data_IF_339762797010
#
_entry.id   IF_339762797010
#
_cell.length_a   1.000
_cell.length_b   1.000
_cell.length_c   1.000
_cell.angle_alpha   90.00
_cell.angle_beta   90.00
_cell.angle_gamma   90.00
#
_symmetry.space_group_name_H-M   'P 1'
#
loop_
_entity.id
_entity.type
_entity.pdbx_description
1 polymer ?
#
# COMPACT_ATOMS: atom_id res chain seq x y z
N UNK A 1 -52.64 12.65 -46.53
CA UNK A 1 -51.44 12.86 -46.56
C UNK A 1 -50.69 12.11 -45.29
N UNK A 2 -49.56 11.77 -45.24
CA UNK A 2 -49.18 10.97 -44.21
C UNK A 2 -48.32 11.50 -43.19
N UNK A 3 -48.86 10.65 -41.60
CA UNK A 3 -48.08 10.47 -40.70
C UNK A 3 -46.92 10.49 -40.52
N UNK A 4 -45.95 11.43 -39.87
CA UNK A 4 -45.40 10.70 -38.95
C UNK A 4 -44.99 11.66 -37.84
N UNK A 5 -44.10 10.16 -36.73
CA UNK A 5 -44.46 11.13 -35.16
C UNK A 5 -42.73 11.88 -34.93
N UNK A 6 -42.34 12.56 -33.83
CA UNK A 6 -41.27 13.25 -33.13
C UNK A 6 -40.43 12.15 -32.52
N UNK A 7 -39.61 11.44 -32.95
CA UNK A 7 -38.92 10.40 -32.47
C UNK A 7 -38.40 10.81 -31.11
N UNK A 8 -38.65 10.08 -30.17
CA UNK A 8 -37.79 10.36 -28.88
C UNK A 8 -36.45 9.88 -29.24
N UNK A 9 -35.65 9.24 -28.28
CA UNK A 9 -34.03 8.83 -28.43
C UNK A 9 -32.85 9.96 -29.13
N UNK A 10 -32.27 10.12 -28.45
CA UNK A 10 -31.04 10.54 -28.58
C UNK A 10 -29.95 11.30 -27.50
N UNK A 11 -30.37 9.86 -26.55
CA UNK A 11 -29.50 9.82 -25.33
C UNK A 11 -28.76 8.61 -24.92
N UNK A 12 -27.78 8.56 -24.40
CA UNK A 12 -26.54 7.50 -24.56
C UNK A 12 -26.32 6.81 -25.82
N UNK A 13 -24.98 7.21 -26.17
CA UNK A 13 -23.68 7.04 -27.25
C UNK A 13 -22.64 7.26 -26.29
N UNK A 14 -22.31 8.27 -25.91
CA UNK A 14 -21.26 9.33 -25.36
C UNK A 14 -20.85 8.92 -23.81
N UNK A 15 -21.78 8.50 -23.05
CA UNK A 15 -21.89 8.56 -21.48
C UNK A 15 -21.13 6.64 -21.22
N UNK A 16 -21.42 6.35 -21.97
CA UNK A 16 -20.78 4.71 -22.07
C UNK A 16 -19.14 4.91 -22.55
N UNK A 17 -18.82 5.04 -23.64
CA UNK A 17 -17.55 5.18 -23.71
C UNK A 17 -17.11 6.37 -22.79
N UNK A 18 -17.56 7.53 -22.15
CA UNK A 18 -16.83 8.56 -21.33
C UNK A 18 -16.33 6.83 -20.03
N UNK A 19 -17.48 6.39 -19.75
CA UNK A 19 -17.54 5.72 -18.56
C UNK A 19 -16.68 4.25 -18.85
N UNK A 20 -16.62 3.97 -20.13
CA UNK A 20 -15.17 2.58 -20.86
C UNK A 20 -13.96 3.37 -20.92
N UNK A 21 -13.82 4.48 -20.41
CA UNK A 21 -12.61 5.47 -20.77
C UNK A 21 -12.08 5.74 -19.40
N UNK A 22 -13.59 6.15 -18.48
CA UNK A 22 -12.84 6.60 -17.30
C UNK A 22 -12.40 5.30 -15.87
N UNK A 23 -13.43 3.88 -16.57
CA UNK A 23 -13.40 3.44 -15.42
C UNK A 23 -11.72 2.32 -15.77
N UNK A 24 -11.53 2.29 -16.73
CA UNK A 24 -10.15 1.90 -16.96
C UNK A 24 -8.89 2.74 -16.67
N UNK A 25 -8.91 4.09 -15.89
CA UNK A 25 -8.58 5.04 -15.02
C UNK A 25 -8.27 4.81 -13.97
N UNK A 26 -9.38 4.54 -12.88
CA UNK A 26 -9.01 4.73 -11.50
C UNK A 26 -8.60 2.95 -11.25
N UNK A 27 -8.72 2.27 -12.26
CA UNK A 27 -7.84 1.11 -11.61
C UNK A 27 -6.72 0.53 -12.19
N UNK A 28 -5.89 1.61 -13.22
CA UNK A 28 -4.56 1.47 -13.64
C UNK A 28 -3.78 1.51 -12.55
N UNK A 29 -3.71 2.56 -11.50
CA UNK A 29 -2.60 1.91 -10.37
C UNK A 29 -2.60 1.14 -9.46
N UNK A 30 -3.92 0.56 -9.51
CA UNK A 30 -4.02 -0.86 -8.72
C UNK A 30 -3.23 -2.23 -9.74
N UNK A 31 -3.89 -2.14 -11.00
CA UNK A 31 -3.39 -3.12 -12.18
C UNK A 31 -1.99 -3.28 -11.91
N UNK A 32 -0.88 -1.72 -12.34
CA UNK A 32 0.14 -1.66 -12.66
C UNK A 32 0.63 -2.61 -11.20
N UNK A 33 0.49 -2.04 -10.13
CA UNK A 33 1.11 -2.70 -9.02
C UNK A 33 1.19 -4.01 -8.81
N UNK A 34 0.16 -5.03 -9.08
CA UNK A 34 -0.49 -6.28 -9.00
C UNK A 34 0.29 -6.70 -9.98
N UNK A 35 0.43 -6.54 -11.40
CA UNK A 35 1.15 -6.76 -12.63
C UNK A 35 2.79 -6.68 -11.88
N UNK A 36 3.05 -5.71 -11.80
CA UNK A 36 4.66 -5.52 -10.65
C UNK A 36 4.64 -6.97 -9.93
N UNK A 37 3.81 -6.90 -8.72
CA UNK A 37 4.29 -8.66 -7.67
C UNK A 37 4.48 -9.15 -8.38
N UNK A 38 3.24 -9.70 -9.45
CA UNK A 38 2.96 -11.15 -10.44
C UNK A 38 4.69 -11.27 -10.82
N UNK A 39 5.12 -10.21 -11.54
CA UNK A 39 6.19 -10.43 -12.55
C UNK A 39 7.65 -10.26 -11.38
N UNK A 40 7.69 -9.78 -10.11
CA UNK A 40 8.30 -9.90 -9.29
C UNK A 40 8.45 -11.43 -8.95
N UNK A 41 7.37 -12.28 -8.33
CA UNK A 41 6.86 -13.79 -7.99
C UNK A 41 7.37 -14.70 -8.90
N UNK A 42 7.22 -14.01 -10.35
CA UNK A 42 7.69 -15.13 -10.92
C UNK A 42 9.65 -15.13 -11.76
N UNK A 43 9.83 -13.86 -11.26
CA UNK A 43 11.43 -14.12 -11.69
C UNK A 43 11.91 -14.05 -11.05
N UNK A 44 11.83 -13.88 -9.89
CA UNK A 44 12.94 -14.02 -8.61
C UNK A 44 13.09 -15.00 -8.52
N UNK A 45 15.04 -15.41 -8.11
CA UNK A 45 15.68 -16.43 -7.82
C UNK A 45 15.01 -17.85 -7.12
N UNK A 46 15.05 -18.45 -7.95
CA UNK A 46 14.59 -19.86 -7.55
C UNK A 46 15.22 -20.65 -5.68
N UNK A 47 14.46 -20.87 -5.08
CA UNK A 47 15.62 -21.95 -3.99
C UNK A 47 15.49 -21.15 -2.88
N UNK A 48 16.24 -21.25 -1.48
CA UNK A 48 16.31 -20.49 -0.13
C UNK A 48 16.98 -19.59 -0.47
N UNK A 49 16.78 -18.52 -0.21
CA UNK A 49 17.59 -16.84 -0.15
C UNK A 49 19.08 -17.78 0.94
N UNK A 50 19.01 -18.37 1.82
CA UNK A 50 20.64 -18.65 2.78
C UNK A 50 21.43 -19.33 1.31
N UNK A 51 20.83 -19.84 0.42
CA UNK A 51 21.88 -21.08 -0.29
C UNK A 51 22.22 -20.23 -1.43
N UNK A 52 21.43 -19.02 -1.67
CA UNK A 52 22.41 -17.97 -2.33
C UNK A 52 22.01 -16.68 -2.41
N UNK A 53 22.13 -16.49 -1.41
CA UNK A 53 22.11 -14.90 -1.05
C UNK A 53 22.92 -14.01 -2.15
N UNK A 54 24.03 -13.56 -2.44
CA UNK A 54 24.07 -12.97 -3.21
C UNK A 54 23.48 -12.72 -4.45
N UNK A 55 23.08 -13.98 -5.37
CA UNK A 55 22.06 -13.86 -6.23
C UNK A 55 20.93 -12.83 -6.04
N UNK A 56 19.87 -13.43 -4.83
CA UNK A 56 18.53 -12.95 -4.46
C UNK A 56 19.00 -11.03 -4.10
N UNK A 57 20.23 -11.08 -3.01
CA UNK A 57 20.30 -9.37 -3.33
C UNK A 57 20.10 -8.90 -4.16
N UNK A 58 21.26 -9.26 -5.19
CA UNK A 58 21.51 -8.81 -6.47
C UNK A 58 20.33 -8.46 -7.16
N UNK A 59 19.35 -9.73 -6.91
CA UNK A 59 17.90 -9.67 -7.98
C UNK A 59 16.81 -8.33 -7.31
N UNK A 60 17.03 -8.26 -6.45
CA UNK A 60 16.32 -7.59 -4.68
C UNK A 60 16.71 -5.78 -5.62
N UNK A 61 17.98 -5.65 -5.52
CA UNK A 61 18.70 -4.62 -5.31
C UNK A 61 18.30 -3.51 -7.17
N UNK A 62 17.93 -4.63 -7.92
CA UNK A 62 18.02 -4.27 -9.41
C UNK A 62 16.03 -4.09 -10.12
N UNK A 63 15.53 -4.83 -9.02
CA UNK A 63 14.17 -5.16 -9.80
C UNK A 63 12.90 -5.08 -8.22
N UNK A 64 13.32 -5.02 -7.15
CA UNK A 64 12.47 -4.58 -6.34
C UNK A 64 12.28 -3.30 -6.33
N UNK A 65 10.86 -2.74 -6.33
CA UNK A 65 10.62 -1.06 -6.21
C UNK A 65 11.18 -0.04 -5.34
N UNK A 66 11.12 -0.43 -4.12
CA UNK A 66 11.50 0.03 -3.07
C UNK A 66 13.35 0.53 -3.32
N UNK A 67 14.19 -0.27 -3.57
CA UNK A 67 15.34 -0.60 -4.10
C UNK A 67 15.44 -0.02 -5.01
N UNK A 68 15.24 -0.18 -6.40
CA UNK A 68 15.17 1.03 -7.52
C UNK A 68 15.18 2.32 -6.90
N UNK A 69 14.07 2.66 -6.35
CA UNK A 69 13.82 4.07 -6.31
C UNK A 69 14.65 4.59 -5.06
N UNK A 70 15.51 3.61 -4.39
CA UNK A 70 17.01 4.29 -3.91
C UNK A 70 17.92 3.88 -4.17
N UNK A 71 18.49 3.59 -5.48
CA UNK A 71 19.84 3.44 -6.12
C UNK A 71 19.99 2.01 -5.87
N UNK A 72 19.43 1.04 -5.85
CA UNK A 72 19.37 -0.46 -5.41
C UNK A 72 19.78 -0.62 -3.99
N UNK A 73 19.42 0.23 -3.00
CA UNK A 73 19.85 -0.09 -1.44
C UNK A 73 19.24 -0.93 -0.80
N UNK A 74 19.62 -2.30 -0.61
CA UNK A 74 19.07 -3.43 0.25
C UNK A 74 18.51 -2.80 1.34
N UNK A 75 18.88 -2.08 2.26
CA UNK A 75 17.95 -1.16 3.39
C UNK A 75 16.77 -0.66 3.13
N UNK A 76 16.10 -0.65 1.19
CA UNK A 76 14.84 0.83 1.14
C UNK A 76 14.09 -1.01 1.73
N UNK A 77 12.66 -0.54 2.53
CA UNK A 77 11.42 -0.74 2.33
C UNK A 77 10.43 0.55 2.51
N UNK A 78 9.19 -0.37 2.24
CA UNK A 78 7.88 0.66 2.45
C UNK A 78 7.47 1.14 3.56
N UNK A 79 6.86 2.23 3.20
CA UNK A 79 5.90 3.04 4.68
C UNK A 79 4.66 2.08 4.96
N UNK A 80 4.48 2.14 3.88
CA UNK A 80 3.20 1.07 3.53
C UNK A 80 2.83 0.21 2.76
N UNK A 81 2.58 -1.45 2.81
CA UNK A 81 2.39 -2.43 2.07
C UNK A 81 1.06 -1.92 1.29
N UNK A 82 1.21 -2.11 0.16
CA UNK A 82 -0.06 -1.98 -0.85
C UNK A 82 -0.95 -2.86 -1.11
N UNK A 83 -0.28 -4.43 -0.16
CA UNK A 83 -1.22 -5.36 -0.26
C UNK A 83 -2.48 -5.79 0.85
N UNK A 84 -1.89 -4.84 2.24
CA UNK A 84 -2.79 -4.55 3.30
C UNK A 84 -4.00 -3.95 2.99
N UNK A 85 -3.90 -2.49 2.48
CA UNK A 85 -5.14 -2.20 2.36
C UNK A 85 -6.37 -2.70 1.14
N UNK A 86 -5.58 -3.05 0.00
CA UNK A 86 -6.33 -4.15 -1.18
C UNK A 86 -6.84 -4.94 -0.37
N UNK A 87 -6.27 -5.82 0.33
CA UNK A 87 -6.56 -7.24 0.69
C UNK A 87 -8.39 -6.68 1.58
N UNK A 88 -7.62 -5.39 2.83
CA UNK A 88 -9.20 -5.11 3.84
C UNK A 88 -10.12 -4.21 2.74
N UNK A 89 -9.90 -3.72 1.57
CA UNK A 89 -10.96 -3.06 1.22
C UNK A 89 -11.73 -3.80 0.02
N UNK A 90 -11.13 -5.00 -0.36
CA UNK A 90 -11.71 -6.07 -0.73
C UNK A 90 -13.31 -7.06 -0.04
N UNK A 91 -12.34 -7.57 1.25
CA UNK A 91 -13.12 -8.15 2.48
C UNK A 91 -14.16 -7.44 2.43
N UNK A 92 -14.08 -6.09 2.95
CA UNK A 92 -14.98 -4.85 3.29
C UNK A 92 -16.45 -4.51 2.34
N UNK A 93 -15.93 -4.57 1.51
CA UNK A 93 -16.75 -4.49 0.40
C UNK A 93 -17.56 -5.73 -0.49
N UNK A 94 -17.41 -6.68 -0.12
CA UNK A 94 -17.66 -8.42 -0.54
C UNK A 94 -17.86 -9.15 0.37
N UNK A 95 -18.86 -9.83 0.67
CA UNK A 95 -19.45 -11.19 0.74
C UNK A 95 -18.05 -12.02 0.56
N UNK A 96 -18.10 -13.33 1.56
CA UNK A 96 -17.09 -14.37 0.74
C UNK A 96 -17.15 -15.48 -0.21
N UNK A 97 -18.28 -15.34 -0.71
CA UNK A 97 -18.72 -16.15 -2.02
C UNK A 97 -18.31 -15.25 -3.19
N UNK A 98 -18.89 -13.95 -3.31
CA UNK A 98 -18.09 -13.34 -4.18
C UNK A 98 -16.62 -12.71 -4.15
N UNK A 99 -15.85 -13.03 -3.69
CA UNK A 99 -14.34 -13.01 -3.56
C UNK A 99 -13.81 -14.27 -3.66
N UNK A 100 -14.44 -15.71 -3.27
CA UNK A 100 -13.85 -17.39 -3.52
C UNK A 100 -14.31 -17.44 -4.89
N UNK A 101 -15.19 -16.63 -5.50
CA UNK A 101 -15.88 -16.76 -6.97
C UNK A 101 -14.12 -16.32 -7.59
N UNK A 102 -13.39 -15.63 -7.49
CA UNK A 102 -12.42 -14.78 -7.98
C UNK A 102 -11.27 -15.51 -7.36
N UNK A 103 -10.84 -16.28 -6.16
CA UNK A 103 -10.03 -17.32 -5.96
C UNK A 103 -9.92 -17.16 -4.50
N UNK A 104 -8.86 -17.20 -3.96
CA UNK A 104 -8.51 -17.50 -2.39
C UNK A 104 -7.34 -16.30 -2.02
N UNK A 105 -8.26 -15.39 -1.67
CA UNK A 105 -7.91 -14.34 -1.09
C UNK A 105 -6.16 -14.47 0.06
N UNK A 106 -6.32 -15.59 0.69
CA UNK A 106 -5.22 -15.56 1.35
C UNK A 106 -3.87 -16.02 1.09
N UNK A 107 -4.26 -16.65 -0.71
CA UNK A 107 -2.73 -16.34 -1.18
C UNK A 107 -2.40 -15.69 -1.82
N UNK A 108 -1.91 -14.44 -1.45
CA UNK A 108 -1.61 -13.29 -2.76
C UNK A 108 -1.45 -13.61 -4.07
N UNK A 109 -0.49 -14.11 -4.36
CA UNK A 109 -0.07 -14.04 -5.80
C UNK A 109 -0.83 -14.98 -6.46
N UNK A 110 -1.39 -16.45 -6.27
CA UNK A 110 -2.64 -17.05 -6.57
C UNK A 110 -3.93 -16.15 -6.79
N UNK A 111 -4.59 -15.46 -5.75
CA UNK A 111 -5.53 -14.81 -6.10
C UNK A 111 -5.45 -13.38 -6.76
N UNK A 112 -4.63 -12.86 -6.86
CA UNK A 112 -3.87 -11.60 -7.64
C UNK A 112 -3.46 -11.89 -9.15
N UNK A 113 -3.23 -13.20 -9.35
CA UNK A 113 -3.37 -13.50 -10.94
C UNK A 113 -4.91 -13.95 -11.42
N UNK A 114 -5.67 -14.29 -10.63
CA UNK A 114 -7.24 -14.04 -11.09
C UNK A 114 -7.80 -13.04 -11.08
N UNK A 115 -7.30 -12.24 -9.97
CA UNK A 115 -7.79 -10.73 -9.89
C UNK A 115 -8.07 -9.80 -10.77
N UNK A 116 -6.64 -9.92 -11.61
CA UNK A 116 -6.64 -8.85 -13.24
C UNK A 116 -7.15 -9.18 -14.01
N UNK A 117 -7.66 -10.43 -13.69
CA UNK A 117 -8.23 -11.15 -15.25
C UNK A 117 -10.05 -10.38 -15.20
N UNK A 118 -10.16 -10.40 -17.18
CA UNK A 118 -11.47 -10.13 -17.24
C UNK A 118 -11.75 -8.40 -16.25
N UNK A 119 -13.47 -9.01 -15.47
CA UNK A 119 -13.74 -7.83 -15.55
C UNK A 119 -13.66 -8.25 -13.79
N UNK A 120 -12.61 -8.44 -13.06
CA UNK A 120 -12.70 -9.25 -11.58
C UNK A 120 -12.44 -8.15 -10.85
N UNK A 121 -11.65 -7.29 -11.42
CA UNK A 121 -11.28 -5.97 -10.43
C UNK A 121 -12.29 -4.94 -10.41
N UNK A 122 -13.18 -4.43 -10.99
CA UNK A 122 -14.33 -3.95 -11.23
C UNK A 122 -15.32 -4.62 -10.60
N UNK A 123 -15.23 -5.59 -10.77
CA UNK A 123 -16.74 -6.68 -9.90
C UNK A 123 -16.53 -6.56 -8.05
N UNK A 124 -14.87 -6.71 -7.80
CA UNK A 124 -14.58 -6.99 -5.94
C UNK A 124 -13.93 -5.10 -5.42
N UNK A 125 -13.85 -4.07 -6.67
CA UNK A 125 -13.47 -3.21 -6.44
C UNK A 125 -14.66 -1.87 -7.01
N UNK A 126 -16.35 -1.99 -6.76
CA UNK A 126 -17.07 -1.21 -7.77
C UNK A 126 -16.76 0.05 -7.91
N UNK A 127 -16.68 0.99 -8.73
CA UNK A 127 -15.87 2.49 -8.88
C UNK A 127 -16.85 3.75 -8.20
N UNK A 128 -18.26 2.75 -8.15
CA UNK A 128 -19.09 3.74 -7.29
C UNK A 128 -18.81 3.75 -5.99
N UNK A 129 -18.05 3.15 -5.51
CA UNK A 129 -17.69 3.16 -3.72
C UNK A 129 -16.48 3.95 -3.59
N UNK A 130 -16.65 5.30 -2.95
CA UNK A 130 -15.51 6.61 -2.46
C UNK A 130 -14.22 5.87 -2.04
N UNK A 131 -14.57 4.77 -1.39
CA UNK A 131 -13.00 3.93 -1.12
C UNK A 131 -12.23 3.56 -1.84
N UNK A 132 -13.09 3.13 -3.14
CA UNK A 132 -12.21 2.53 -3.94
C UNK A 132 -11.28 3.67 -4.95
N UNK A 133 -11.56 4.85 -4.81
CA UNK A 133 -10.95 6.09 -5.51
C UNK A 133 -10.00 6.50 -4.98
N UNK A 134 -10.22 6.43 -3.31
CA UNK A 134 -9.44 6.23 -2.16
C UNK A 134 -7.93 4.91 -2.46
N UNK A 135 -8.18 4.47 -2.64
CA UNK A 135 -7.38 2.95 -2.78
C UNK A 135 -6.20 3.64 -4.13
N UNK A 136 -7.14 3.64 -5.27
CA UNK A 136 -6.47 4.00 -6.45
C UNK A 136 -5.49 5.12 -6.28
N UNK A 137 -6.28 6.26 -5.13
CA UNK A 137 -5.13 6.91 -5.23
C UNK A 137 -3.48 6.88 -4.02
N UNK A 138 -4.08 5.95 -3.27
CA UNK A 138 -3.12 5.29 -2.42
C UNK A 138 -2.03 4.75 -3.13
N UNK A 139 -2.94 3.73 -4.49
CA UNK A 139 -1.61 3.03 -5.22
C UNK A 139 -0.56 3.95 -6.17
N UNK A 140 -1.63 4.87 -6.48
CA UNK A 140 -0.73 5.90 -7.51
C UNK A 140 0.51 6.59 -6.90
N UNK A 141 0.22 6.84 -5.29
CA UNK A 141 1.19 7.54 -4.54
C UNK A 141 2.07 6.27 -3.95
N UNK A 142 1.49 4.99 -3.66
CA UNK A 142 2.09 4.16 -2.76
C UNK A 142 3.70 3.51 -3.49
N UNK A 143 3.69 3.60 -5.30
CA UNK A 143 4.52 3.19 -5.99
C UNK A 143 5.68 4.25 -5.76
N UNK A 144 5.60 5.68 -5.45
CA UNK A 144 6.21 6.63 -5.73
C UNK A 144 7.21 6.28 -4.34
N UNK A 145 8.26 7.32 -4.06
CA UNK A 145 9.80 7.49 -3.32
C UNK A 145 9.25 8.14 -2.34
N UNK A 146 8.25 8.63 -1.84
CA UNK A 146 7.36 8.91 -1.21
C UNK A 146 6.96 7.56 -0.07
N UNK A 147 6.36 6.60 -0.21
CA UNK A 147 6.56 5.33 0.24
C UNK A 147 7.55 4.85 0.63
N UNK A 148 9.07 5.40 0.40
CA UNK A 148 10.15 4.32 0.61
C UNK A 148 10.93 5.43 1.69
N UNK A 149 11.48 4.23 2.73
CA UNK A 149 12.44 4.69 3.55
C UNK A 149 13.83 3.55 3.40
N UNK A 150 14.84 4.11 3.90
CA UNK A 150 16.03 3.63 4.48
C UNK A 150 15.79 2.62 5.53
N UNK A 151 16.18 1.91 5.95
CA UNK A 151 16.46 0.90 7.67
C UNK A 151 17.70 1.83 8.37
N UNK A 152 18.01 1.62 9.23
CA UNK A 152 19.50 1.69 9.72
C UNK A 152 20.05 0.61 9.58
N UNK A 153 19.49 -0.93 9.90
CA UNK A 153 19.81 -1.93 9.92
C UNK A 153 18.80 -3.23 8.95
N UNK A 154 19.17 -3.45 7.79
CA UNK A 154 18.45 -4.47 6.77
C UNK A 154 17.47 -5.60 7.97
N UNK A 155 18.09 -5.84 9.06
CA UNK A 155 17.79 -6.89 9.98
C UNK A 155 16.12 -6.52 10.41
N UNK A 156 16.32 -4.84 10.62
CA UNK A 156 15.23 -4.82 11.46
C UNK A 156 13.77 -4.64 10.37
N UNK A 157 13.78 -4.86 9.05
CA UNK A 157 12.86 -5.35 8.46
C UNK A 157 12.21 -6.96 8.68
N UNK A 158 12.79 -7.93 9.25
CA UNK A 158 12.53 -9.21 9.92
C UNK A 158 12.27 -9.05 11.05
N UNK A 159 13.25 -8.25 11.89
CA UNK A 159 11.99 -8.15 13.43
C UNK A 159 10.72 -7.23 13.63
N UNK A 160 10.48 -6.25 12.89
CA UNK A 160 9.17 -5.40 12.57
C UNK A 160 8.58 -5.83 12.04
N UNK A 161 8.37 -7.22 11.22
CA UNK A 161 7.23 -8.36 10.46
C UNK A 161 6.67 -8.81 11.22
N UNK A 162 7.21 -9.48 12.52
CA UNK A 162 7.10 -10.50 13.63
C UNK A 162 5.58 -9.52 13.99
N UNK A 163 4.74 -10.95 15.04
CA UNK A 163 3.78 -10.70 15.84
C UNK A 163 4.58 -9.57 16.92
N UNK A 164 4.26 -8.61 18.03
CA UNK A 164 3.47 -7.87 17.38
C UNK A 164 2.79 -6.74 16.66
N UNK A 165 3.96 -6.47 15.78
CA UNK A 165 4.69 -5.34 15.14
C UNK A 165 4.06 -5.05 13.56
N UNK A 166 3.95 -6.45 13.15
CA UNK A 166 3.09 -6.58 11.69
C UNK A 166 3.53 -5.39 10.82
N UNK A 167 4.55 -5.00 10.15
CA UNK A 167 5.29 -4.17 10.01
C UNK A 167 4.52 -2.81 10.11
N UNK A 168 3.92 -2.21 11.12
CA UNK A 168 3.28 -1.19 11.08
C UNK A 168 4.51 -0.11 11.62
N UNK A 169 4.26 0.92 10.75
CA UNK A 169 5.51 1.82 10.71
C UNK A 169 5.15 2.85 12.26
N UNK A 170 4.52 3.17 12.57
CA UNK A 170 3.85 4.15 14.18
C UNK A 170 4.24 3.28 15.10
N UNK A 171 4.20 2.05 15.01
CA UNK A 171 4.33 0.50 15.72
C UNK A 171 6.15 0.43 15.64
N UNK A 172 6.64 0.66 14.79
CA UNK A 172 8.10 0.55 14.75
C UNK A 172 8.66 2.29 15.24
N UNK A 173 8.06 3.06 15.25
CA UNK A 173 8.74 4.83 15.15
C UNK A 173 8.29 4.65 16.75
N UNK A 174 7.51 3.82 17.19
CA UNK A 174 7.70 3.95 19.13
C UNK A 174 8.61 3.15 19.74
N UNK A 175 8.41 2.06 19.62
CA UNK A 175 9.23 1.20 20.15
C UNK A 175 10.84 1.64 19.56
N UNK A 176 11.33 2.21 18.55
CA UNK A 176 12.82 2.91 18.68
C UNK A 176 12.83 4.15 19.62
N UNK A 177 12.15 4.61 20.61
CA UNK A 177 12.64 5.23 21.76
C UNK A 177 13.11 4.48 22.48
N UNK A 178 13.96 5.50 23.48
CA UNK A 178 14.36 4.64 25.11
C UNK A 178 13.97 3.65 25.63
N UNK A 179 14.09 2.33 25.68
CA UNK A 179 13.64 1.35 26.45
C UNK A 179 12.29 0.34 25.23
N UNK A 180 12.41 0.59 24.30
CA UNK A 180 11.61 0.35 22.97
C UNK A 180 12.43 -1.14 22.73
N UNK A 181 11.62 -2.22 21.87
CA UNK A 181 12.44 -2.93 21.30
C UNK A 181 13.41 -3.11 20.68
N UNK A 182 13.27 -1.94 19.43
CA UNK A 182 14.08 -1.58 18.30
C UNK A 182 15.35 -0.56 18.21
N UNK A 183 15.21 0.02 19.78
CA UNK A 183 16.03 1.11 20.51
C UNK A 183 17.38 0.30 19.85
N UNK A 184 17.55 -0.81 20.02
CA UNK A 184 18.48 -1.69 19.51
C UNK A 184 19.54 -1.09 18.75
N UNK A 185 18.81 -1.00 17.46
CA UNK A 185 18.92 -0.76 15.89
C UNK A 185 19.53 0.47 16.31
N UNK A 186 19.65 1.50 16.91
CA UNK A 186 20.54 2.98 16.79
C UNK A 186 21.33 2.97 17.68
N UNK A 187 22.50 3.44 17.35
CA UNK A 187 23.91 3.60 18.40
C UNK A 187 23.72 5.12 19.48
N UNK A 188 22.23 5.76 19.07
CA UNK A 188 22.39 6.33 20.34
C UNK A 188 20.44 7.20 20.20
N UNK A 189 19.83 7.73 20.89
CA UNK A 189 18.93 8.77 20.51
C UNK A 189 18.35 9.56 19.83
N UNK A 190 19.83 10.39 19.59
CA UNK A 190 20.20 11.10 18.98
C UNK A 190 20.44 11.06 16.89
N UNK A 191 20.61 10.03 17.03
CA UNK A 191 21.14 8.83 15.87
C UNK A 191 19.86 8.63 15.13
N UNK A 192 18.79 8.09 16.17
CA UNK A 192 17.15 7.72 15.84
C UNK A 192 16.54 9.25 15.40
N UNK A 193 16.96 10.46 16.17
CA UNK A 193 16.13 11.46 15.82
C UNK A 193 17.00 12.47 14.44
N UNK A 194 17.86 11.73 14.65
CA UNK A 194 18.65 12.17 12.85
C UNK A 194 18.17 11.60 11.54
N UNK A 195 18.19 9.93 12.01
CA UNK A 195 17.57 9.17 10.84
C UNK A 195 15.93 9.71 10.51
N UNK A 196 15.47 9.82 11.40
CA UNK A 196 13.70 11.12 11.36
C UNK A 196 13.69 11.98 10.35
N UNK A 197 14.78 12.92 10.81
CA UNK A 197 15.01 13.80 10.11
C UNK A 197 15.45 13.73 8.12
N UNK A 198 16.49 12.58 8.31
CA UNK A 198 17.36 12.40 7.01
C UNK A 198 15.57 11.49 5.87
N UNK A 199 15.10 10.47 6.62
CA UNK A 199 14.27 9.79 5.69
C UNK A 199 12.69 10.41 6.11
N UNK A 200 12.73 11.82 6.50
CA UNK A 200 11.45 12.15 6.70
C UNK A 200 10.23 11.78 7.34
N UNK A 201 10.65 11.72 8.54
CA UNK A 201 9.37 10.57 9.51
C UNK A 201 8.34 11.45 10.14
N UNK A 202 8.64 12.85 10.06
CA UNK A 202 8.34 13.49 11.45
C UNK A 202 6.33 13.89 11.15
N UNK A 203 6.41 13.72 9.99
CA UNK A 203 4.43 13.23 9.79
C UNK A 203 4.10 12.29 10.40
N UNK A 204 4.37 11.06 11.17
CA UNK A 204 3.87 10.08 11.84
C UNK A 204 3.68 10.58 13.45
N UNK A 205 3.96 12.10 13.74
CA UNK A 205 4.04 12.95 14.84
C UNK A 205 2.79 13.97 14.82
N UNK A 206 1.68 14.10 15.71
CA UNK A 206 0.90 14.77 16.20
C UNK A 206 1.69 15.95 16.93
N UNK A 207 2.95 16.61 16.62
CA UNK A 207 3.39 17.61 17.86
C UNK A 207 4.63 17.27 17.28
N UNK A 208 5.64 17.45 18.52
CA UNK A 208 7.19 16.79 18.63
C UNK A 208 7.52 15.86 18.34
N UNK A 209 8.96 15.21 18.31
CA UNK A 209 8.95 14.30 18.27
C UNK A 209 9.20 13.39 19.65
N UNK A 210 7.98 13.06 19.70
CA UNK A 210 7.87 11.88 21.09
C UNK A 210 7.26 10.69 20.99
N UNK A 211 6.90 9.55 22.35
CA UNK A 211 6.09 8.80 21.65
C UNK A 211 4.60 8.89 21.88
N UNK A 212 4.63 9.92 22.83
CA UNK A 212 3.07 10.57 23.07
C UNK A 212 2.18 11.06 21.84
N UNK A 213 2.60 11.11 21.02
CA UNK A 213 2.76 12.56 19.91
C UNK A 213 2.33 11.18 18.51
N UNK A 214 2.74 9.87 18.70
CA UNK A 214 2.62 9.09 17.36
C UNK A 214 1.47 9.04 17.03
N UNK A 215 1.20 8.65 15.64
CA UNK A 215 -0.11 8.81 15.01
C UNK A 215 -0.40 7.25 15.09
N UNK A 216 -1.75 7.40 15.38
CA UNK A 216 -2.56 6.43 14.66
C UNK A 216 -3.52 6.68 13.68
N UNK A 217 -2.19 5.82 12.58
CA UNK A 217 -3.01 5.99 11.27
C UNK A 217 -4.08 4.83 10.96
N UNK A 218 -4.30 3.75 11.58
CA UNK A 218 -5.24 3.12 11.27
C UNK A 218 -6.93 3.43 11.66
N UNK A 219 -7.07 4.41 13.05
CA UNK A 219 -8.10 5.14 13.37
C UNK A 219 -8.46 3.87 14.54
N UNK A 220 -8.18 2.99 15.24
CA UNK A 220 -8.52 2.39 16.43
C UNK A 220 -8.27 2.82 17.16
N UNK A 221 -8.02 3.98 17.66
CA UNK A 221 -7.75 4.59 19.23
C UNK A 221 -5.98 4.08 20.06
N UNK A 222 -5.53 3.32 18.92
CA UNK A 222 -4.34 3.05 19.43
C UNK A 222 -3.31 2.65 18.53
N UNK A 223 -2.07 3.54 18.83
CA UNK A 223 -0.90 3.33 17.29
C UNK A 223 -0.30 1.78 17.29
N UNK A 224 -0.57 0.93 18.60
CA UNK A 224 -0.43 -0.61 18.09
C UNK A 224 -1.05 -1.09 17.22
N UNK A 225 -2.29 -1.07 17.15
CA UNK A 225 -3.32 -1.49 16.16
C UNK A 225 -2.78 -1.07 14.67
N UNK A 226 -2.10 -2.05 13.88
CA UNK A 226 -1.99 -2.02 12.49
C UNK A 226 -3.40 -2.09 11.68
N UNK A 227 -4.82 -2.23 11.97
CA UNK A 227 -5.77 -2.51 11.21
C UNK A 227 -6.60 -1.58 11.65
N UNK A 228 -7.82 -0.66 10.77
CA UNK A 228 -8.57 -0.14 10.54
C UNK A 228 -9.26 -0.65 10.98
N UNK A 229 -10.50 -0.24 12.36
CA UNK A 229 -11.96 -1.01 12.58
C UNK A 229 -12.83 -1.23 11.96
N UNK A 230 -14.02 -2.19 12.16
CA UNK A 230 -14.60 -2.78 11.24
C UNK A 230 -15.92 -1.93 10.50
N UNK A 231 -16.02 -1.98 9.26
CA UNK A 231 -16.69 -1.20 8.30
C UNK A 231 -15.84 -0.04 7.47
N UNK A 232 -16.34 -0.05 6.29
CA UNK A 232 -16.14 0.78 5.09
C UNK A 232 -15.64 1.88 5.42
N UNK A 233 -16.33 2.62 6.08
CA UNK A 233 -15.78 4.16 6.20
C UNK A 233 -14.49 4.40 8.01
N UNK A 234 -14.40 3.32 8.43
CA UNK A 234 -12.97 3.07 8.94
C UNK A 234 -12.03 2.94 8.30
N UNK A 235 -12.23 2.09 6.82
CA UNK A 235 -11.39 1.67 6.36
C UNK A 235 -10.30 3.34 5.02
N UNK A 236 -11.44 3.58 4.68
CA UNK A 236 -11.61 4.52 4.07
C UNK A 236 -10.82 6.08 4.75
N UNK A 237 -11.04 5.99 6.61
CA UNK A 237 -10.04 7.12 6.93
C UNK A 237 -8.77 6.19 7.38
N UNK A 238 -8.23 5.37 7.11
CA UNK A 238 -7.27 4.51 7.28
C UNK A 238 -6.21 4.97 5.70
N UNK A 239 -7.29 4.90 5.19
CA UNK A 239 -6.57 5.17 3.36
C UNK A 239 -6.18 6.42 3.45
N UNK A 240 -7.35 7.22 3.39
CA UNK A 240 -6.90 9.26 4.13
C UNK A 240 -5.41 9.54 4.33
N UNK A 241 -5.19 8.62 5.97
CA UNK A 241 -3.95 8.84 6.81
C UNK A 241 -2.76 8.37 5.86
N UNK A 242 -3.00 7.28 5.29
CA UNK A 242 -1.94 6.72 4.27
C UNK A 242 -1.57 7.96 3.39
N UNK A 243 -2.79 8.26 2.46
CA UNK A 243 -2.84 9.39 1.65
C UNK A 243 -2.07 10.44 2.30
N UNK A 244 -2.04 10.96 3.25
CA UNK A 244 -1.76 12.12 4.12
C UNK A 244 -0.24 11.93 3.62
N UNK A 245 -0.16 11.09 4.87
CA UNK A 245 1.56 11.07 4.80
C UNK A 245 2.37 10.97 3.56
N UNK A 246 1.92 10.27 2.25
CA UNK A 246 2.48 10.14 1.31
C UNK A 246 2.48 11.35 0.40
N UNK A 247 1.45 12.19 0.58
CA UNK A 247 1.50 13.85 0.41
C UNK A 247 2.55 14.85 0.71
N UNK A 248 2.85 14.50 2.54
CA UNK A 248 3.68 15.16 2.63
C UNK A 248 5.06 15.25 2.32
N UNK A 249 5.41 13.67 2.47
CA UNK A 249 6.18 13.29 2.02
C UNK A 249 7.05 13.32 1.09
N UNK A 250 6.15 13.55 -0.36
CA UNK A 250 6.36 13.85 -1.59
C UNK A 250 6.83 15.48 -1.82
N UNK A 251 6.32 15.96 -0.73
CA UNK A 251 7.04 17.59 -1.01
C UNK A 251 8.71 17.17 -0.79
N UNK A 252 9.57 15.98 -0.27
CA UNK A 252 11.21 16.04 0.07
C UNK A 252 11.34 14.80 -1.13
N UNK A 253 10.80 14.48 -1.94
CA UNK A 253 11.09 13.76 -2.79
C UNK A 253 10.22 14.24 -4.45
N UNK A 254 10.88 15.09 -4.87
CA UNK A 254 10.24 15.71 -6.62
C UNK A 254 10.32 14.95 -7.47
#
# INVERSE_FOLDING_TARGET
>A
MYNEPINATFMDSNTEKERDFMGRTIYEPIRKKVEEWLWYDENQPEGNYFANVEEHDRFRSLHDRDCMLTGGDLKADTLFSLWTPLRHTIVRLNDQETIRAVGDISKKYVFLREFIKEDNIEKLLPETESIVHRLSELFARGMGRENVFLLPERKLNCARARKPYYDYVPVMLLEAFPGGVFSEYWDSPEAYLRWIGEEHMEMFFDGGISPEHIRDLSGSGDAHDSLAPEGVEAMERMLENYIAVLKERKRFYP
#
